data_IF_048671018994
#
_entry.id   IF_048671018994
#
_cell.length_a   1.000
_cell.length_b   1.000
_cell.length_c   1.000
_cell.angle_alpha   90.00
_cell.angle_beta   90.00
_cell.angle_gamma   90.00
#
_symmetry.space_group_name_H-M   'P 1'
#
loop_
_entity.id
_entity.type
_entity.pdbx_description
1 polymer ?
#
# COMPACT_ATOMS: atom_id res chain seq x y z
N UNK A 1 -0.19 -1.85 -7.19
CA UNK A 1 -0.42 -1.82 -6.11
C UNK A 1 0.92 -0.84 -5.35
N UNK A 2 1.96 -1.18 -5.77
CA UNK A 2 3.15 -0.38 -4.99
C UNK A 2 3.44 1.33 -5.41
N UNK A 3 2.67 1.74 -5.98
CA UNK A 3 2.06 2.78 -5.62
C UNK A 3 1.41 3.58 -5.04
N UNK A 4 0.13 2.61 -4.60
CA UNK A 4 -0.40 2.80 -3.13
C UNK A 4 0.10 2.37 -2.20
N UNK A 5 1.10 1.62 -2.09
CA UNK A 5 2.01 1.07 -1.01
C UNK A 5 2.82 3.00 -0.44
N UNK A 6 3.40 3.29 -1.49
CA UNK A 6 4.47 4.18 -1.76
C UNK A 6 3.56 5.65 -1.16
N UNK A 7 2.10 5.77 -1.68
CA UNK A 7 1.94 7.01 -1.37
C UNK A 7 1.08 6.44 0.06
N UNK A 8 0.64 5.67 0.46
CA UNK A 8 0.13 5.23 1.93
C UNK A 8 1.26 5.91 2.80
N UNK A 9 2.96 5.39 2.55
CA UNK A 9 3.68 5.15 3.06
C UNK A 9 3.81 6.93 3.58
N UNK A 10 3.92 7.58 2.45
CA UNK A 10 4.20 9.17 2.37
C UNK A 10 3.13 9.80 2.92
N UNK A 11 1.56 9.51 2.97
CA UNK A 11 0.98 10.41 3.84
C UNK A 11 1.29 9.94 5.50
N UNK A 12 1.71 8.31 5.89
CA UNK A 12 1.84 8.43 7.07
C UNK A 12 3.10 9.15 7.59
N UNK A 13 4.03 8.96 6.79
CA UNK A 13 5.40 10.23 6.85
C UNK A 13 5.38 11.39 7.00
N UNK A 14 3.95 12.12 5.99
CA UNK A 14 3.98 13.11 6.03
C UNK A 14 3.18 14.10 7.42
N UNK A 15 2.24 13.05 8.05
CA UNK A 15 1.58 13.34 9.41
C UNK A 15 2.09 13.05 10.97
N UNK A 16 3.56 12.12 10.68
CA UNK A 16 4.19 11.06 12.23
C UNK A 16 4.70 11.86 12.58
N UNK A 17 5.52 13.29 12.59
CA UNK A 17 5.53 14.03 13.33
C UNK A 17 4.82 14.38 14.47
N UNK A 18 3.42 14.99 13.76
CA UNK A 18 2.37 16.14 14.34
C UNK A 18 1.81 14.43 15.29
N UNK A 19 1.32 13.79 15.20
CA UNK A 19 1.18 12.06 15.76
C UNK A 19 2.08 11.76 16.72
N UNK A 20 3.14 12.46 16.96
CA UNK A 20 4.46 11.79 17.73
C UNK A 20 4.48 13.48 19.08
N UNK A 21 4.21 14.64 18.53
CA UNK A 21 4.45 15.63 19.23
C UNK A 21 3.24 15.81 19.81
N UNK A 22 2.11 15.54 19.80
CA UNK A 22 0.79 15.59 20.42
C UNK A 22 0.38 14.87 22.36
N UNK A 23 2.12 14.73 22.30
CA UNK A 23 1.66 13.59 23.54
C UNK A 23 1.13 13.88 25.24
N UNK A 24 -0.04 13.37 25.46
CA UNK A 24 -0.39 13.57 26.74
C UNK A 24 -0.12 12.28 27.70
N UNK A 25 0.88 11.87 28.30
CA UNK A 25 1.42 10.94 29.32
C UNK A 25 -0.38 9.54 29.64
N UNK A 26 -0.11 8.32 28.74
CA UNK A 26 -1.28 7.47 29.48
C UNK A 26 -2.20 6.98 28.25
N UNK A 27 -2.50 7.70 27.80
CA UNK A 27 -3.00 7.33 26.12
C UNK A 27 -2.53 6.69 25.20
N UNK A 28 -0.84 7.28 25.32
CA UNK A 28 -0.24 7.56 23.78
C UNK A 28 0.51 6.14 23.50
N UNK A 29 0.57 5.01 24.75
CA UNK A 29 1.70 3.70 24.72
C UNK A 29 1.24 3.04 23.63
N UNK A 30 -0.61 3.22 23.68
CA UNK A 30 -1.15 1.78 22.67
C UNK A 30 -0.90 2.98 21.58
N UNK A 31 -1.23 3.69 21.36
CA UNK A 31 -1.03 4.87 20.33
C UNK A 31 0.20 4.40 19.33
N UNK A 32 0.99 4.94 20.31
CA UNK A 32 2.09 4.55 19.53
C UNK A 32 2.53 3.26 18.98
N UNK A 33 2.51 2.39 19.82
CA UNK A 33 2.55 0.78 19.94
C UNK A 33 1.50 0.15 18.68
N UNK A 34 0.75 0.39 18.39
CA UNK A 34 -0.66 0.77 16.97
C UNK A 34 0.31 1.32 16.04
N UNK A 35 0.81 2.43 15.99
CA UNK A 35 1.25 3.23 14.83
C UNK A 35 2.56 2.49 14.34
N UNK A 36 3.84 1.94 15.57
CA UNK A 36 4.38 0.90 14.88
C UNK A 36 4.19 -0.48 14.45
N UNK A 37 2.78 -1.32 14.76
CA UNK A 37 2.23 -2.04 13.88
C UNK A 37 2.30 -1.92 12.51
N UNK A 38 2.08 -0.40 11.89
CA UNK A 38 1.67 0.16 10.89
C UNK A 38 2.96 0.29 10.41
N UNK A 39 3.95 0.95 10.62
CA UNK A 39 5.13 1.31 10.41
C UNK A 39 6.22 -0.17 9.75
N UNK A 40 5.70 -1.23 11.08
CA UNK A 40 5.99 -2.76 10.56
C UNK A 40 5.78 -3.53 9.51
N UNK A 41 4.43 -3.52 9.75
CA UNK A 41 3.33 -3.99 8.06
C UNK A 41 3.36 -3.49 6.61
N UNK A 42 3.97 -2.28 6.90
CA UNK A 42 4.70 -1.35 5.71
C UNK A 42 5.92 -1.89 5.12
N UNK A 43 6.71 -2.28 6.23
CA UNK A 43 8.01 -2.08 5.95
C UNK A 43 7.88 -3.42 5.09
N UNK A 44 7.16 -4.73 6.11
CA UNK A 44 7.50 -6.19 5.27
C UNK A 44 6.78 -6.40 4.09
N UNK A 45 5.73 -5.28 3.70
CA UNK A 45 5.39 -5.31 2.31
C UNK A 45 6.26 -4.76 1.48
N UNK A 46 6.78 -3.84 2.18
CA UNK A 46 8.07 -3.02 0.67
C UNK A 46 9.12 -4.18 0.68
N UNK A 47 9.89 -4.97 1.47
CA UNK A 47 10.16 -6.59 1.71
C UNK A 47 10.03 -7.30 0.43
N UNK A 48 9.20 -8.28 1.37
CA UNK A 48 8.52 -8.46 -0.20
C UNK A 48 8.00 -8.62 -1.73
N UNK A 49 7.90 -7.05 -1.55
CA UNK A 49 7.49 -6.28 -2.64
C UNK A 49 8.63 -6.21 -3.98
N UNK A 50 9.92 -6.30 -3.08
CA UNK A 50 11.32 -6.40 -3.57
C UNK A 50 11.11 -8.08 -4.64
N UNK A 51 11.09 -8.94 -3.73
CA UNK A 51 10.99 -10.15 -3.83
C UNK A 51 10.12 -10.77 -5.16
N UNK A 52 8.85 -9.90 -5.16
CA UNK A 52 7.69 -9.94 -6.10
C UNK A 52 8.77 -9.32 -7.34
N UNK A 53 9.00 -8.22 -7.42
CA UNK A 53 9.83 -7.78 -8.55
C UNK A 53 11.19 -8.19 -9.10
N UNK A 54 11.61 -8.63 -8.39
CA UNK A 54 12.67 -9.77 -8.80
C UNK A 54 11.79 -11.03 -9.41
N UNK A 55 11.36 -11.53 -8.94
CA UNK A 55 10.53 -13.00 -9.87
C UNK A 55 9.79 -11.80 -10.98
N UNK A 56 9.25 -11.01 -10.86
CA UNK A 56 8.22 -10.52 -12.42
C UNK A 56 9.59 -10.48 -13.06
N UNK A 57 10.55 -10.31 -13.04
CA UNK A 57 11.67 -9.88 -14.17
C UNK A 57 12.48 -11.01 -14.35
N UNK A 58 12.57 -12.19 -13.54
CA UNK A 58 12.45 -13.32 -13.72
C UNK A 58 11.92 -13.98 -14.77
N UNK A 59 10.89 -14.30 -14.51
CA UNK A 59 9.23 -14.67 -15.35
C UNK A 59 9.35 -13.76 -16.90
N UNK A 60 9.69 -12.59 -17.10
CA UNK A 60 9.37 -11.81 -18.06
C UNK A 60 10.85 -12.25 -19.05
N UNK A 61 11.85 -12.40 -18.35
CA UNK A 61 13.31 -12.26 -19.23
C UNK A 61 13.13 -13.82 -19.65
N UNK A 62 12.63 -14.76 -19.87
CA UNK A 62 12.73 -16.40 -20.13
C UNK A 62 13.27 -17.15 -19.29
N UNK A 63 13.77 -16.72 -18.14
CA UNK A 63 14.45 -17.30 -16.29
C UNK A 63 13.75 -18.23 -15.71
N UNK A 64 12.33 -17.91 -16.25
CA UNK A 64 10.69 -18.70 -15.25
C UNK A 64 10.68 -20.27 -15.51
N UNK A 65 11.26 -20.70 -14.30
CA UNK A 65 10.52 -22.17 -14.35
C UNK A 65 9.43 -22.43 -13.38
N UNK A 66 8.67 -23.61 -13.98
CA UNK A 66 7.13 -23.73 -12.44
C UNK A 66 8.02 -23.41 -11.54
N UNK A 67 8.15 -23.90 -10.65
CA UNK A 67 8.81 -23.30 -9.09
C UNK A 67 8.95 -21.75 -8.94
N UNK A 68 9.23 -20.91 -10.21
CA UNK A 68 10.13 -19.62 -9.99
C UNK A 68 8.22 -19.11 -10.19
N UNK A 69 7.52 -19.44 -11.04
CA UNK A 69 6.16 -19.33 -11.34
C UNK A 69 5.07 -19.62 -9.71
N UNK A 70 5.23 -20.74 -9.29
CA UNK A 70 4.77 -20.96 -8.16
C UNK A 70 5.02 -20.20 -6.73
N UNK A 71 6.42 -19.90 -6.67
CA UNK A 71 7.02 -19.25 -5.85
C UNK A 71 6.22 -17.55 -5.75
N UNK A 72 6.52 -17.06 -7.28
CA UNK A 72 5.55 -15.76 -7.61
C UNK A 72 4.28 -15.69 -6.97
N UNK A 73 3.48 -16.95 -7.52
CA UNK A 73 1.93 -16.83 -7.04
C UNK A 73 2.02 -17.13 -5.42
N UNK A 74 2.17 -17.63 -5.06
CA UNK A 74 2.62 -18.08 -3.53
C UNK A 74 2.78 -16.60 -2.27
N UNK A 75 3.66 -16.03 -3.27
CA UNK A 75 4.30 -14.17 -2.70
C UNK A 75 3.37 -13.57 -2.78
N UNK A 76 2.64 -13.70 -3.98
CA UNK A 76 1.65 -12.73 -4.62
C UNK A 76 0.35 -12.47 -3.47
N UNK A 77 -0.02 -13.59 -3.27
CA UNK A 77 -0.95 -13.72 -2.25
C UNK A 77 -1.05 -13.72 -0.85
N UNK A 78 0.53 -14.13 -0.68
CA UNK A 78 0.87 -13.27 0.29
C UNK A 78 0.49 -11.95 0.87
N UNK A 79 1.39 -11.31 -0.22
CA UNK A 79 1.14 -9.82 -0.39
C UNK A 79 -0.15 -8.97 -0.07
N UNK A 80 -0.78 -9.67 -1.32
CA UNK A 80 -2.31 -9.59 -0.96
C UNK A 80 -3.05 -9.78 0.34
N UNK A 81 -2.91 -10.87 1.27
CA UNK A 81 -3.18 -10.81 2.71
C UNK A 81 -2.63 -10.02 3.20
N UNK A 82 -1.56 -9.13 3.20
CA UNK A 82 -0.67 -8.38 4.09
C UNK A 82 -1.07 -6.99 3.91
N UNK A 83 -1.62 -7.19 2.65
CA UNK A 83 -2.17 -5.64 2.13
C UNK A 83 -3.57 -5.42 3.17
N UNK A 84 -4.33 -6.41 2.97
CA UNK A 84 -5.97 -6.70 3.21
C UNK A 84 -5.65 -6.52 5.56
N UNK A 85 -4.79 -7.20 6.09
CA UNK A 85 -4.30 -6.44 7.31
C UNK A 85 -3.69 -5.20 7.91
N UNK A 86 -2.73 -4.69 6.88
CA UNK A 86 -2.51 -3.76 6.61
C UNK A 86 -3.66 -2.63 7.10
N UNK A 87 -4.95 -2.83 5.93
CA UNK A 87 -5.66 -1.84 5.66
C UNK A 87 -6.30 -1.82 7.41
N UNK A 88 -6.96 -2.94 7.52
CA UNK A 88 -7.66 -3.52 9.05
C UNK A 88 -6.87 -2.76 10.43
N UNK A 89 -5.09 -2.74 9.84
CA UNK A 89 -4.98 -2.24 11.36
C UNK A 89 -4.89 -0.57 11.51
N UNK A 90 -4.93 -0.05 10.16
CA UNK A 90 -5.18 1.01 10.01
C UNK A 90 -6.87 1.90 10.09
N UNK A 91 -8.01 0.22 10.12
CA UNK A 91 -9.20 1.31 10.25
C UNK A 91 -8.98 0.94 12.02
N UNK A 92 -8.38 0.27 12.35
CA UNK A 92 -8.68 -0.02 13.60
C UNK A 92 -7.84 1.30 14.83
N UNK A 93 -7.11 1.83 13.98
CA UNK A 93 -6.32 3.30 13.97
C UNK A 93 -7.16 4.83 13.81
N UNK A 94 -8.40 4.61 12.94
CA UNK A 94 -9.20 5.55 12.93
C UNK A 94 -9.45 6.29 14.07
N UNK A 95 -10.26 5.51 15.28
CA UNK A 95 -10.51 6.47 16.35
C UNK A 95 -9.46 7.08 16.72
N UNK A 96 -7.80 6.62 16.97
CA UNK A 96 -6.97 7.28 17.49
C UNK A 96 -6.44 8.49 16.63
N UNK A 97 -6.24 7.83 15.34
CA UNK A 97 -6.19 9.31 14.19
C UNK A 97 -6.75 10.75 14.10
N UNK A 98 -8.50 10.10 14.13
CA UNK A 98 -9.31 11.31 14.74
C UNK A 98 -9.25 12.16 15.80
N UNK A 99 -8.92 11.94 16.57
CA UNK A 99 -8.40 12.64 17.68
C UNK A 99 -7.18 13.18 18.16
N UNK A 100 -6.12 13.06 17.14
CA UNK A 100 -4.62 13.77 17.22
C UNK A 100 -4.54 14.35 15.95
N UNK A 101 -4.74 13.81 14.54
CA UNK A 101 -4.92 14.51 13.26
C UNK A 101 -6.23 14.37 11.98
N UNK A 102 -7.10 14.77 12.60
CA UNK A 102 -8.16 14.75 11.72
C UNK A 102 -7.98 15.44 10.16
N UNK A 103 -6.98 15.89 9.67
CA UNK A 103 -6.80 15.82 8.77
C UNK A 103 -5.81 14.79 7.93
N UNK A 104 -5.00 13.54 8.77
CA UNK A 104 -4.48 12.58 8.19
C UNK A 104 -5.48 11.31 8.03
N UNK A 105 -6.61 11.28 8.87
CA UNK A 105 -7.94 11.25 8.79
C UNK A 105 -8.60 11.09 6.99
N UNK A 106 -8.92 12.26 6.68
CA UNK A 106 -9.49 12.35 5.68
C UNK A 106 -8.19 12.01 4.62
N UNK A 107 -6.56 12.33 4.54
CA UNK A 107 -5.99 11.89 3.54
C UNK A 107 -6.01 10.44 3.68
N UNK A 108 -6.14 9.63 4.32
CA UNK A 108 -6.12 7.93 4.52
C UNK A 108 -7.63 7.71 4.14
N UNK A 109 -8.83 8.79 3.86
CA UNK A 109 -10.03 8.05 3.46
C UNK A 109 -10.27 7.48 2.05
N UNK A 110 -9.62 8.03 1.54
CA UNK A 110 -9.70 7.32 0.08
C UNK A 110 -8.90 6.15 -0.34
N UNK A 111 -7.80 5.68 0.77
CA UNK A 111 -7.46 4.08 0.55
C UNK A 111 -8.07 3.14 1.86
N UNK A 112 -8.41 3.49 2.78
CA UNK A 112 -8.60 3.01 3.80
C UNK A 112 -9.99 2.19 3.98
N UNK A 113 -10.91 3.38 3.41
CA UNK A 113 -12.58 3.16 3.81
C UNK A 113 -13.06 1.75 3.26
N UNK A 114 -13.83 1.23 4.17
CA UNK A 114 -14.42 -0.42 4.14
C UNK A 114 -15.23 -0.39 3.12
N UNK A 115 -16.07 0.27 2.48
CA UNK A 115 -16.72 0.59 1.77
C UNK A 115 -16.40 0.56 0.07
N UNK A 116 -15.68 1.14 -0.32
CA UNK A 116 -14.91 1.48 -1.43
C UNK A 116 -13.21 1.83 -1.25
N UNK A 117 -12.90 1.92 -0.17
CA UNK A 117 -11.45 2.75 -0.34
C UNK A 117 -10.56 1.41 -1.44
N UNK A 118 -9.64 2.28 -2.15
CA UNK A 118 -8.55 1.58 -3.09
C UNK A 118 -7.92 0.39 -2.16
N UNK A 119 -7.61 0.51 -1.26
CA UNK A 119 -7.21 -0.79 -0.44
C UNK A 119 -8.19 -2.29 -0.40
N UNK A 120 -9.58 -2.15 -0.55
CA UNK A 120 -10.37 -2.74 -0.44
C UNK A 120 -10.73 -3.44 -1.58
N UNK A 121 -11.14 -2.36 -2.30
CA UNK A 121 -10.83 -3.07 -3.87
C UNK A 121 -9.89 -4.03 -4.66
N UNK A 122 -8.50 -3.09 -4.48
CA UNK A 122 -7.14 -3.89 -4.95
C UNK A 122 -7.49 -5.46 -4.21
N UNK A 123 -7.40 -5.51 -2.67
CA UNK A 123 -7.87 -7.30 -2.28
C UNK A 123 -8.63 -7.78 -2.66
N UNK A 124 -9.70 -7.33 -3.16
CA UNK A 124 -11.21 -7.83 -3.98
C UNK A 124 -10.70 -8.39 -5.35
N UNK A 125 -9.96 -7.53 -5.77
CA UNK A 125 -9.42 -7.52 -7.43
C UNK A 125 -8.47 -8.71 -7.22
N UNK A 126 -7.36 -8.69 -5.84
CA UNK A 126 -6.29 -10.14 -5.48
C UNK A 126 -7.23 -11.45 -5.78
N UNK A 127 -8.21 -11.26 -4.75
CA UNK A 127 -8.96 -12.45 -4.55
C UNK A 127 -9.73 -12.64 -5.79
N UNK A 128 -10.38 -11.86 -6.79
CA UNK A 128 -10.80 -12.06 -8.06
C UNK A 128 -10.29 -12.75 -9.31
N UNK A 129 -8.82 -12.28 -9.51
CA UNK A 129 -8.14 -12.51 -10.28
C UNK A 129 -7.16 -13.51 -10.45
N UNK A 130 -7.94 -14.60 -11.28
CA UNK A 130 -6.95 -15.89 -11.34
C UNK A 130 -6.22 -15.38 -13.16
N UNK A 131 -6.74 -14.35 -13.30
CA UNK A 131 -6.13 -14.32 -15.25
C UNK A 131 -4.89 -12.78 -15.23
N UNK A 132 -4.71 -11.71 -14.67
CA UNK A 132 -3.54 -10.88 -14.79
C UNK A 132 -2.83 -10.81 -13.18
N UNK A 133 -1.78 -10.88 -13.45
CA UNK A 133 -0.54 -10.65 -12.34
C UNK A 133 -0.15 -9.03 -12.22
N UNK A 134 -0.04 -8.75 -14.15
CA UNK A 134 0.64 -7.94 -14.21
C UNK A 134 -0.32 -6.65 -14.00
N UNK A 135 -1.93 -6.31 -13.85
CA UNK A 135 -2.67 -5.65 -13.41
C UNK A 135 -3.05 -5.49 -11.75
N UNK A 136 -2.13 -6.43 -11.45
CA UNK A 136 -2.51 -6.55 -9.61
C UNK A 136 -1.24 -5.47 -9.38
N UNK A 137 -0.25 -5.00 -9.95
CA UNK A 137 0.90 -4.75 -9.84
C UNK A 137 1.13 -3.11 -10.43
N UNK A 138 0.14 -3.01 -11.64
CA UNK A 138 0.71 -1.62 -12.00
C UNK A 138 -0.70 -0.67 -12.39
N UNK A 139 -1.41 -0.47 -11.29
CA UNK A 139 -1.80 0.50 -11.41
C UNK A 139 -1.54 1.62 -11.79
N UNK A 140 -1.40 2.56 -13.14
CA UNK A 140 -0.35 3.74 -13.41
C UNK A 140 -0.79 4.57 -11.92
N UNK A 141 0.31 4.81 -11.79
CA UNK A 141 0.93 6.04 -10.46
C UNK A 141 -0.06 7.10 -11.32
N UNK A 142 0.01 7.63 -12.46
CA UNK A 142 -1.12 8.97 -12.39
C UNK A 142 -2.32 8.60 -12.77
N UNK A 143 -2.93 7.38 -12.75
CA UNK A 143 -4.29 6.84 -12.29
C UNK A 143 -4.86 7.07 -10.66
N UNK A 144 -3.75 6.35 -10.11
CA UNK A 144 -3.87 6.57 -8.51
C UNK A 144 -3.56 7.94 -8.23
N UNK A 145 -2.49 8.89 -8.40
CA UNK A 145 -2.98 10.54 -8.07
C UNK A 145 -4.34 10.51 -8.34
N UNK A 146 -4.81 10.75 -9.63
CA UNK A 146 -6.15 11.29 -9.82
C UNK A 146 -7.37 10.56 -9.09
N UNK A 147 -7.14 9.18 -8.84
CA UNK A 147 -8.12 8.19 -8.20
C UNK A 147 -7.92 8.72 -6.76
N UNK A 148 -6.74 9.66 -6.10
CA UNK A 148 -6.72 9.87 -4.48
C UNK A 148 -7.02 11.37 -4.54
N UNK A 149 -7.03 12.30 -5.72
CA UNK A 149 -6.99 13.50 -5.46
C UNK A 149 -9.01 13.11 -5.81
N UNK A 150 -9.67 12.87 -6.51
CA UNK A 150 -10.88 12.43 -6.39
C UNK A 150 -11.45 12.35 -5.04
N UNK A 151 -10.72 11.62 -4.68
CA UNK A 151 -10.89 10.76 -3.36
C UNK A 151 -10.61 11.93 -2.13
N UNK A 152 -10.10 12.63 -2.21
CA UNK A 152 -9.52 14.30 -1.21
C UNK A 152 -10.99 15.19 -1.31
N UNK A 153 -10.75 15.50 -2.80
CA UNK A 153 -11.74 16.44 -2.73
C UNK A 153 -13.55 16.71 -2.50
N UNK A 154 -13.51 15.23 -2.55
CA UNK A 154 -14.98 14.24 -1.49
C UNK A 154 -14.78 13.67 -0.58
N UNK A 155 -13.72 14.32 0.71
CA UNK A 155 -13.82 13.96 1.95
C UNK A 155 -13.86 15.27 2.51
N UNK A 156 -15.00 14.59 3.59
CA UNK A 156 -15.51 15.92 4.11
C UNK A 156 -15.17 15.28 5.48
N UNK A 157 -15.65 16.39 6.75
CA UNK A 157 -15.00 16.16 8.67
C UNK A 157 -16.21 13.93 8.94
N UNK A 158 -17.10 13.97 8.21
CA UNK A 158 -17.91 13.52 8.51
C UNK A 158 -17.93 11.70 7.52
N UNK A 159 -16.56 12.07 6.69
CA UNK A 159 -16.43 10.87 5.41
C UNK A 159 -16.19 11.32 4.59
N UNK A 160 -16.35 10.14 3.36
CA UNK A 160 -16.81 10.91 1.82
C UNK A 160 -18.11 11.49 1.59
N UNK A 161 -18.01 12.53 0.84
CA UNK A 161 -19.24 13.12 0.83
C UNK A 161 -19.33 13.13 -0.66
N UNK A 162 -18.46 12.97 -1.84
CA UNK A 162 -19.18 13.06 -3.20
C UNK A 162 -19.92 11.43 -3.34
N UNK A 163 -21.09 12.07 -4.13
CA UNK A 163 -22.09 10.86 -4.52
C UNK A 163 -20.70 9.39 -4.68
N UNK A 164 -20.86 8.38 -3.85
CA UNK A 164 -19.89 7.32 -3.79
C UNK A 164 -19.66 6.76 -5.16
N UNK A 165 -20.55 6.73 -5.98
CA UNK A 165 -20.76 6.31 -7.36
C UNK A 165 -19.16 7.03 -8.48
N UNK A 166 -19.29 8.06 -8.07
CA UNK A 166 -18.24 8.90 -8.90
C UNK A 166 -16.81 8.40 -8.67
N UNK A 167 -16.80 7.88 -7.57
CA UNK A 167 -15.45 7.68 -7.34
C UNK A 167 -15.58 5.96 -7.53
N UNK A 168 -16.19 5.24 -7.41
CA UNK A 168 -16.96 3.75 -7.90
C UNK A 168 -16.38 3.69 -9.10
N UNK A 169 -17.28 4.51 -10.05
CA UNK A 169 -17.14 4.87 -11.66
C UNK A 169 -15.61 5.48 -12.28
N UNK A 170 -15.05 5.74 -11.56
CA UNK A 170 -13.17 6.23 -12.05
C UNK A 170 -12.51 4.93 -11.62
N UNK A 171 -12.84 4.76 -10.55
CA UNK A 171 -12.31 3.44 -10.33
C UNK A 171 -12.13 2.05 -10.94
N UNK A 172 -13.71 2.38 -11.34
CA UNK A 172 -13.99 1.20 -12.79
C UNK A 172 -13.87 1.03 -13.72
N UNK A 173 -13.82 2.45 -14.43
CA UNK A 173 -13.39 2.58 -15.70
C UNK A 173 -11.43 2.40 -15.47
N UNK A 174 -10.85 2.80 -15.10
CA UNK A 174 -9.40 2.77 -14.70
C UNK A 174 -9.03 1.13 -14.65
N UNK A 175 -9.78 0.59 -13.55
CA UNK A 175 -9.96 -1.13 -13.74
C UNK A 175 -10.34 -1.61 -15.10
N UNK A 176 -11.33 -1.60 -15.29
CA UNK A 176 -11.47 -1.25 -16.88
C UNK A 176 -10.50 -1.44 -18.24
N UNK A 177 -9.90 -0.36 -17.97
CA UNK A 177 -8.95 0.35 -19.33
C UNK A 177 -7.74 -0.76 -19.06
N UNK A 178 -7.30 -0.82 -17.69
CA UNK A 178 -6.02 -1.85 -17.25
C UNK A 178 -6.40 -3.12 -17.93
N UNK A 179 -7.31 -4.04 -17.33
CA UNK A 179 -8.45 -5.05 -17.92
C UNK A 179 -8.18 -5.20 -19.53
N UNK A 180 -8.79 -3.99 -20.40
CA UNK A 180 -8.12 -4.05 -22.00
C UNK A 180 -7.41 -4.24 -22.03
N UNK A 181 -6.11 -3.81 -21.50
CA UNK A 181 -4.65 -4.26 -21.96
C UNK A 181 -4.03 -4.82 -21.47
N UNK A 182 -4.56 -6.15 -20.50
CA UNK A 182 -3.81 -7.19 -19.48
C UNK A 182 -3.10 -8.27 -20.45
N UNK A 183 -2.39 -8.37 -20.24
CA UNK A 183 -1.52 -9.66 -20.49
C UNK A 183 -1.76 -10.89 -18.87
N UNK A 184 -2.58 -12.00 -19.65
CA UNK A 184 -2.83 -12.79 -19.21
C UNK A 184 -1.72 -13.73 -18.50
N UNK A 185 -0.74 -13.36 -19.43
CA UNK A 185 0.53 -14.57 -18.94
C UNK A 185 2.43 -13.29 -19.17
N UNK A 186 2.99 -12.77 -18.38
CA UNK A 186 4.17 -12.14 -18.28
C UNK A 186 5.32 -13.00 -19.46
N UNK A 187 4.94 -14.72 -19.22
CA UNK A 187 5.71 -15.35 -19.97
C UNK A 187 5.48 -15.32 -21.25
N UNK A 188 4.53 -15.13 -21.93
CA UNK A 188 3.86 -15.32 -23.10
C UNK A 188 3.82 -14.23 -24.18
N UNK A 189 3.89 -12.88 -23.19
CA UNK A 189 4.55 -11.76 -23.83
C UNK A 189 4.68 -11.16 -25.09
N UNK A 190 4.20 -11.00 -26.56
CA UNK A 190 4.95 -10.63 -27.55
C UNK A 190 5.94 -9.20 -26.90
N UNK A 191 6.60 -9.34 -28.10
CA UNK A 191 7.96 -8.45 -27.52
C UNK A 191 7.72 -6.94 -27.15
N UNK A 192 6.47 -6.12 -28.28
CA UNK A 192 6.13 -4.91 -28.07
C UNK A 192 5.27 -4.79 -26.56
N UNK A 193 4.94 -5.89 -25.66
CA UNK A 193 3.95 -6.25 -24.52
C UNK A 193 5.05 -6.56 -23.32
N UNK A 194 5.92 -7.22 -23.98
CA UNK A 194 7.25 -7.33 -22.78
C UNK A 194 7.65 -6.20 -22.68
N UNK A 195 8.40 -5.13 -23.50
CA UNK A 195 9.36 -4.00 -23.03
C UNK A 195 7.98 -3.15 -22.16
N UNK A 196 6.85 -2.94 -22.61
CA UNK A 196 6.02 -2.59 -21.67
C UNK A 196 5.89 -2.86 -20.20
N UNK A 197 5.59 -4.42 -20.36
CA UNK A 197 5.87 -4.83 -18.41
C UNK A 197 7.16 -4.95 -17.52
N UNK A 198 8.41 -4.91 -19.30
CA UNK A 198 9.45 -4.11 -18.55
C UNK A 198 9.74 -2.67 -17.51
N UNK A 199 8.95 -1.72 -18.79
CA UNK A 199 8.75 -0.08 -18.26
C UNK A 199 7.80 -0.35 -16.49
N UNK A 200 6.72 -1.08 -16.41
CA UNK A 200 5.61 -0.74 -15.56
C UNK A 200 6.54 -1.60 -14.11
N UNK A 201 7.53 -2.58 -14.57
CA UNK A 201 8.55 -2.85 -13.23
C UNK A 201 9.53 -1.71 -13.09
N UNK A 202 10.30 -1.00 -14.21
CA UNK A 202 11.01 -0.15 -13.44
C UNK A 202 10.20 0.66 -12.76
N UNK A 203 8.76 1.47 -13.39
CA UNK A 203 8.36 2.23 -12.57
C UNK A 203 7.85 1.34 -10.94
N UNK A 204 7.46 0.33 -10.80
CA UNK A 204 7.13 -0.16 -9.58
C UNK A 204 8.26 -0.41 -9.01
N UNK A 205 9.43 -0.37 -9.33
CA UNK A 205 10.59 -0.45 -8.30
C UNK A 205 11.16 1.07 -7.76
N UNK A 206 10.78 1.92 -8.78
CA UNK A 206 10.68 3.44 -8.29
C UNK A 206 9.88 3.36 -7.14
N UNK A 207 8.68 3.33 -7.33
CA UNK A 207 7.16 3.46 -6.39
C UNK A 207 7.80 3.00 -4.99
N UNK A 208 8.56 1.23 -4.84
CA UNK A 208 9.08 0.46 -3.92
C UNK A 208 10.03 1.60 -3.38
N UNK A 209 11.37 1.75 -4.15
CA UNK A 209 12.03 2.74 -3.74
C UNK A 209 11.83 3.81 -2.70
N UNK A 210 10.63 4.58 -3.00
CA UNK A 210 10.13 5.42 -2.53
C UNK A 210 9.80 5.32 -0.94
N UNK A 211 8.52 4.29 -0.92
CA UNK A 211 7.90 3.95 0.16
C UNK A 211 8.93 3.22 1.29
N UNK A 212 10.28 2.82 0.69
CA UNK A 212 11.25 1.81 1.54
C UNK A 212 11.57 3.32 2.14
N UNK A 213 11.86 4.76 1.57
CA UNK A 213 12.54 6.04 1.76
C UNK A 213 11.65 6.77 3.11
N UNK A 214 10.16 6.30 2.61
CA UNK A 214 9.51 7.14 3.86
C UNK A 214 9.00 5.95 4.96
N UNK A 215 9.31 4.44 4.87
CA UNK A 215 9.64 3.84 6.01
C UNK A 215 10.74 4.24 7.41
N UNK A 216 11.91 4.00 5.94
CA UNK A 216 13.18 4.64 6.89
C UNK A 216 12.92 6.20 7.90
N UNK A 217 12.01 7.09 7.29
CA UNK A 217 11.74 8.12 7.92
C UNK A 217 10.75 8.26 9.07
N UNK A 218 9.92 7.34 8.94
CA UNK A 218 9.13 7.09 9.94
C UNK A 218 9.55 6.03 10.79
N UNK A 219 10.67 5.43 10.64
CA UNK A 219 11.18 4.54 11.82
C UNK A 219 12.03 5.57 12.46
N UNK A 220 12.86 6.43 11.78
CA UNK A 220 13.87 7.16 12.41
C UNK A 220 12.78 8.47 13.16
N UNK A 221 11.95 8.94 13.25
CA UNK A 221 10.75 9.70 13.53
C UNK A 221 10.43 9.02 14.79
N UNK A 222 10.11 8.07 14.68
CA UNK A 222 9.03 7.27 15.91
C UNK A 222 10.72 6.55 17.07
N UNK A 223 11.27 6.48 16.33
CA UNK A 223 13.05 6.23 17.58
C UNK A 223 13.56 7.64 18.15
N UNK A 224 13.41 8.89 17.40
CA UNK A 224 13.53 10.00 17.72
C UNK A 224 12.73 10.39 19.26
N UNK A 225 11.56 9.86 18.73
CA UNK A 225 10.25 10.76 19.65
C UNK A 225 9.92 9.58 20.65
N UNK A 226 10.00 7.75 20.40
CA UNK A 226 10.09 7.01 21.77
C UNK A 226 11.07 7.16 22.45
N UNK A 227 12.48 7.47 22.16
CA UNK A 227 13.70 6.98 22.62
C UNK A 227 13.95 5.61 22.51
N UNK A 228 15.39 5.41 23.06
CA UNK A 228 15.91 4.10 22.91
C UNK A 228 15.77 2.73 23.76
N UNK A 229 15.36 3.53 24.79
CA UNK A 229 14.40 2.23 25.72
C UNK A 229 13.56 2.13 25.86
N UNK A 230 12.66 2.60 25.40
CA UNK A 230 10.54 1.89 25.17
C UNK A 230 11.06 1.10 23.77
N UNK A 231 12.06 2.15 22.64
CA UNK A 231 11.85 1.28 21.18
C UNK A 231 12.51 0.28 21.59
N UNK A 232 13.70 -0.25 22.58
CA UNK A 232 14.49 -1.59 22.89
C UNK A 232 13.22 -2.88 23.58
N UNK A 233 12.15 -2.05 24.29
CA UNK A 233 10.93 -2.76 24.82
C UNK A 233 10.07 -3.37 23.74
N UNK A 234 9.72 -2.68 23.18
CA UNK A 234 9.08 -2.46 21.93
C UNK A 234 9.61 -3.66 21.07
N UNK A 235 10.71 -3.50 20.67
CA UNK A 235 10.88 -4.90 19.43
C UNK A 235 11.36 -5.79 20.63
N UNK A 236 11.21 -6.38 21.45
CA UNK A 236 11.12 -6.93 22.25
C UNK A 236 9.49 -7.39 22.59
N UNK A 237 8.90 -6.56 22.05
CA UNK A 237 7.42 -6.90 22.67
C UNK A 237 6.76 -7.58 20.84
N UNK A 238 7.52 -6.81 19.89
CA UNK A 238 6.78 -6.86 18.36
C UNK A 238 7.89 -7.95 17.55
N UNK A 239 8.84 -9.05 17.76
CA UNK A 239 9.18 -9.86 17.88
C UNK A 239 8.73 -11.19 18.44
N UNK A 240 8.09 -11.75 18.04
CA UNK A 240 7.57 -13.27 18.20
C UNK A 240 9.34 -14.08 19.01
#
# INVERSE_FOLDING_TARGET
MFGLISTLAEILSSHWGRLLDGRQLGRDAAVARHLMRVVVALQDLCLRGEQLLVLAAKLLDGEGTPETSAEFAGTLDQQAREVAGLRSLLDESKGLMATIDAQLYLDLAPLVDQKSGLLTRWGRQAALSEFSTTTLFFLPAGDLARLIETGRASAGPDGLDVQRTTYVVAVADSIRNTRSREVRDIRLAAQGVQDRVRAEIASARADLARAKEYCSTLRGATETAVGPEAMARLRRTLLP
#
